data_IF_314245724238
#
_entry.id   IF_314245724238
#
_cell.length_a   1.000
_cell.length_b   1.000
_cell.length_c   1.000
_cell.angle_alpha   90.00
_cell.angle_beta   90.00
_cell.angle_gamma   90.00
#
_symmetry.space_group_name_H-M   'P 1'
#
loop_
_entity.id
_entity.type
_entity.pdbx_description
1 polymer ?
#
# COMPACT_ATOMS: atom_id res chain seq x y z
N UNK A 1 17.94 -1.42 1.22
CA UNK A 1 16.91 -1.42 1.23
C UNK A 1 16.72 -2.57 0.49
N UNK A 2 15.64 -3.65 1.17
CA UNK A 2 15.11 -4.62 0.11
C UNK A 2 13.85 -4.66 0.37
N UNK A 3 13.34 -5.22 -0.88
CA UNK A 3 11.66 -5.39 -1.99
C UNK A 3 11.12 -6.66 -1.83
N UNK A 4 9.98 -6.37 -1.41
CA UNK A 4 9.26 -7.77 -1.90
C UNK A 4 7.86 -6.99 -2.35
N UNK A 5 7.56 -7.86 -3.76
CA UNK A 5 6.67 -6.92 -4.92
C UNK A 5 5.03 -8.45 -4.39
N UNK A 6 4.01 -8.15 -4.91
CA UNK A 6 3.02 -9.15 -5.07
C UNK A 6 2.78 -9.03 -6.24
N UNK A 7 3.24 -9.87 -7.56
CA UNK A 7 3.59 -10.10 -9.13
C UNK A 7 1.81 -10.60 -9.57
N UNK A 8 0.65 -10.68 -8.92
CA UNK A 8 -0.85 -10.75 -8.99
C UNK A 8 -1.70 -9.64 -9.26
N UNK A 9 -2.43 -9.46 -10.09
CA UNK A 9 -3.36 -8.19 -9.52
C UNK A 9 -4.29 -8.50 -8.60
N UNK A 10 -4.75 -7.18 -7.81
CA UNK A 10 -5.17 -7.21 -6.52
C UNK A 10 -6.49 -7.76 -7.29
N UNK A 11 -6.76 -8.15 -8.45
CA UNK A 11 -8.24 -8.02 -8.59
C UNK A 11 -8.53 -9.99 -8.74
N UNK A 12 -7.25 -10.43 -9.02
CA UNK A 12 -7.19 -11.98 -8.43
C UNK A 12 -7.38 -12.19 -7.04
N UNK A 13 -6.75 -11.49 -6.11
CA UNK A 13 -6.46 -12.01 -4.41
C UNK A 13 -6.31 -10.29 -4.03
N UNK A 14 -6.42 -9.64 -3.12
CA UNK A 14 -6.12 -8.34 -2.99
C UNK A 14 -5.04 -8.99 -1.54
N UNK A 15 -4.02 -8.95 -1.65
CA UNK A 15 -2.61 -9.22 -0.71
C UNK A 15 -2.25 -7.86 0.08
N UNK A 16 -2.76 -6.77 -0.02
CA UNK A 16 -3.67 -5.74 1.05
C UNK A 16 -4.43 -6.30 1.81
N UNK A 17 -5.50 -7.07 1.85
CA UNK A 17 -6.49 -7.42 2.83
C UNK A 17 -5.84 -8.82 3.44
N UNK A 18 -6.45 -9.01 5.07
CA UNK A 18 -6.85 -9.84 5.43
C UNK A 18 -7.56 -11.33 5.00
N UNK A 19 -6.57 -13.04 4.99
CA UNK A 19 -7.36 -13.69 4.29
C UNK A 19 -9.19 -13.71 5.11
N UNK A 20 -9.34 -13.07 6.22
CA UNK A 20 -10.87 -13.02 7.02
C UNK A 20 -11.77 -11.68 5.82
N UNK A 21 -11.27 -11.13 5.18
CA UNK A 21 -11.46 -9.64 5.04
C UNK A 21 -12.87 -10.23 3.49
N UNK A 22 -14.06 -9.91 3.81
CA UNK A 22 -14.95 -10.05 2.48
C UNK A 22 -14.41 -9.46 1.30
N UNK A 23 -13.54 -8.44 1.31
CA UNK A 23 -13.98 -7.78 -0.42
C UNK A 23 -11.77 -8.45 -0.87
N UNK A 24 -11.62 -9.11 -0.13
CA UNK A 24 -10.23 -9.86 -0.66
C UNK A 24 -10.61 -10.11 -2.03
N UNK A 25 -11.08 -11.14 -2.48
CA UNK A 25 -11.59 -10.94 -4.09
C UNK A 25 -12.89 -10.55 -4.49
N UNK A 26 -13.31 -9.59 -4.16
CA UNK A 26 -14.30 -8.89 -4.71
C UNK A 26 -15.03 -9.15 -6.04
N UNK A 27 -16.47 -9.54 -6.07
CA UNK A 27 -16.34 -10.03 -7.33
C UNK A 27 -17.19 -8.23 -8.12
N UNK A 28 -16.80 -7.50 -7.61
CA UNK A 28 -16.62 -6.08 -8.35
C UNK A 28 -15.79 -5.06 -7.26
N UNK A 29 -15.12 -4.50 -8.04
CA UNK A 29 -13.87 -3.25 -8.26
C UNK A 29 -14.19 -2.26 -8.48
N UNK A 30 -14.73 -1.33 -7.63
CA UNK A 30 -14.91 0.50 -8.44
C UNK A 30 -15.82 0.29 -9.42
N UNK A 31 -16.98 -0.55 -9.38
CA UNK A 31 -18.29 -0.46 -10.21
C UNK A 31 -17.90 -1.29 -11.46
N UNK A 32 -16.51 -2.17 -11.72
CA UNK A 32 -16.02 -3.07 -12.79
C UNK A 32 -15.80 -4.76 -11.97
N UNK A 33 -16.88 -5.51 -13.10
CA UNK A 33 -17.28 -6.63 -12.74
C UNK A 33 -15.76 -7.62 -12.61
N UNK A 34 -15.66 -8.40 -12.20
CA UNK A 34 -14.54 -9.29 -12.20
C UNK A 34 -14.75 -10.85 -12.68
N UNK A 35 -15.22 -11.11 -13.43
CA UNK A 35 -16.00 -12.27 -13.67
C UNK A 35 -15.13 -13.52 -13.26
N UNK A 36 -13.57 -13.44 -12.83
CA UNK A 36 -13.86 -14.70 -12.46
C UNK A 36 -14.16 -14.65 -10.60
N UNK A 37 -14.33 -13.81 -10.30
CA UNK A 37 -14.91 -13.55 -8.56
C UNK A 37 -16.53 -14.00 -8.46
N UNK A 38 -16.89 -13.85 -9.50
CA UNK A 38 -18.23 -14.09 -9.22
C UNK A 38 -18.75 -15.74 -9.15
N UNK A 39 -19.48 -15.85 -8.11
CA UNK A 39 -19.25 -17.51 -7.73
C UNK A 39 -18.34 -17.70 -7.46
N UNK A 40 -17.22 -17.70 -6.77
CA UNK A 40 -15.99 -18.13 -6.54
C UNK A 40 -16.39 -18.96 -5.50
N UNK A 41 -16.37 -20.53 -5.72
CA UNK A 41 -16.19 -21.43 -4.58
C UNK A 41 -15.21 -21.07 -3.57
N UNK A 42 -15.77 -21.60 -2.39
CA UNK A 42 -15.00 -21.74 -1.22
C UNK A 42 -13.82 -22.51 -1.06
N UNK A 43 -13.65 -22.91 -2.25
CA UNK A 43 -12.51 -24.10 -2.64
C UNK A 43 -10.86 -23.47 -3.29
N UNK A 44 -11.84 -22.79 -4.34
CA UNK A 44 -11.03 -21.82 -5.21
C UNK A 44 -10.91 -20.73 -4.54
N UNK A 45 -11.56 -20.30 -3.28
CA UNK A 45 -11.02 -19.30 -3.15
C UNK A 45 -9.45 -19.49 -1.85
N UNK A 46 -9.50 -20.57 -1.26
CA UNK A 46 -8.64 -21.42 -0.57
C UNK A 46 -7.60 -21.49 -1.04
N UNK A 47 -7.51 -21.77 -2.52
CA UNK A 47 -6.53 -22.52 -3.37
C UNK A 47 -6.01 -21.14 -3.31
N UNK A 48 -6.30 -19.94 -3.42
CA UNK A 48 -5.64 -18.71 -3.68
C UNK A 48 -5.14 -18.28 -2.91
N UNK A 49 -5.82 -18.20 -1.39
CA UNK A 49 -4.90 -18.31 -0.35
C UNK A 49 -4.04 -18.57 -0.49
N UNK A 50 -3.62 -20.23 -0.23
CA UNK A 50 -2.58 -21.23 -0.24
C UNK A 50 -1.60 -20.83 -1.36
N UNK A 51 -1.64 -20.10 -2.64
CA UNK A 51 -0.84 -20.27 -3.65
C UNK A 51 -0.42 -18.58 -4.00
N UNK A 52 -1.08 -17.53 -3.43
CA UNK A 52 -1.05 -16.47 -3.54
C UNK A 52 -0.73 -15.37 -2.15
N UNK A 53 -1.71 -15.88 -1.25
CA UNK A 53 -1.61 -14.83 0.05
C UNK A 53 -0.35 -15.04 1.02
N UNK A 54 -0.62 -16.35 1.20
CA UNK A 54 0.29 -17.10 2.47
C UNK A 54 1.66 -17.32 1.82
N UNK A 55 2.42 -17.46 0.54
CA UNK A 55 3.45 -17.24 0.47
C UNK A 55 4.13 -15.84 0.14
N UNK A 56 3.28 -14.66 0.22
CA UNK A 56 3.65 -13.45 -0.05
C UNK A 56 4.00 -13.14 1.41
N UNK A 57 2.83 -13.01 2.32
CA UNK A 57 3.03 -12.89 3.92
C UNK A 57 3.89 -13.54 4.47
N UNK A 58 4.08 -14.94 4.30
CA UNK A 58 5.20 -15.75 4.83
C UNK A 58 6.44 -15.01 3.84
N UNK A 59 6.57 -14.60 3.06
CA UNK A 59 8.16 -14.24 2.54
C UNK A 59 8.66 -13.02 3.25
N UNK A 60 7.20 -12.20 4.13
CA UNK A 60 7.51 -10.87 4.70
C UNK A 60 8.16 -11.18 5.82
N UNK A 61 7.18 -12.35 6.50
CA UNK A 61 7.59 -12.68 7.67
C UNK A 61 8.75 -13.72 8.34
N UNK A 62 9.70 -14.18 6.89
CA UNK A 62 10.64 -14.45 7.05
C UNK A 62 11.43 -13.35 7.16
N UNK A 63 11.68 -12.32 6.16
CA UNK A 63 12.51 -11.18 5.71
C UNK A 63 12.67 -10.73 7.42
N UNK A 64 11.78 -10.14 7.44
CA UNK A 64 11.58 -9.45 8.71
C UNK A 64 12.57 -10.04 10.05
N UNK A 65 12.16 -11.44 9.90
CA UNK A 65 12.42 -12.41 11.14
C UNK A 65 13.90 -12.31 10.97
N UNK A 66 15.06 -12.32 9.41
CA UNK A 66 16.10 -12.57 9.74
C UNK A 66 17.07 -11.23 9.95
N UNK A 67 16.35 -10.23 10.33
CA UNK A 67 17.05 -9.03 11.35
C UNK A 67 16.07 -8.37 12.12
N UNK A 68 15.61 -9.09 13.19
CA UNK A 68 14.84 -8.52 14.03
C UNK A 68 15.02 -7.46 15.42
N UNK A 69 16.18 -6.44 14.61
CA UNK A 69 16.24 -5.39 16.02
C UNK A 69 17.25 -4.77 15.47
N UNK A 70 16.92 -4.22 14.15
CA UNK A 70 17.69 -2.59 13.49
C UNK A 70 16.64 -1.72 14.45
N UNK A 71 17.28 -0.95 15.47
CA UNK A 71 16.16 0.34 15.99
C UNK A 71 15.78 1.41 14.98
N UNK A 72 16.60 1.23 13.81
CA UNK A 72 15.99 2.40 13.02
C UNK A 72 15.34 1.68 11.59
N UNK A 73 14.56 0.57 11.81
CA UNK A 73 13.77 -0.24 10.70
C UNK A 73 12.53 0.72 10.34
N UNK A 74 11.85 1.00 9.56
CA UNK A 74 10.66 1.47 8.95
C UNK A 74 10.31 0.79 7.60
N UNK A 75 9.10 -0.07 7.77
CA UNK A 75 8.29 -0.92 6.80
C UNK A 75 7.81 0.59 5.97
N UNK A 76 8.21 0.23 4.82
CA UNK A 76 7.60 1.34 3.94
C UNK A 76 6.41 0.45 3.13
N UNK A 77 5.04 0.92 2.68
CA UNK A 77 4.37 0.08 2.04
C UNK A 77 4.32 1.16 0.42
N UNK A 78 4.51 0.53 -0.90
CA UNK A 78 4.73 1.21 -1.24
C UNK A 78 2.97 1.42 -2.69
N UNK A 79 2.36 2.11 -2.46
CA UNK A 79 0.99 1.91 -3.46
C UNK A 79 0.85 2.68 -4.66
N UNK A 80 -0.11 2.76 -5.38
CA UNK A 80 -0.85 3.60 -6.23
C UNK A 80 -2.50 3.94 -5.99
N UNK A 81 -2.91 5.08 -6.51
CA UNK A 81 -4.26 5.23 -5.66
C UNK A 81 -5.04 5.82 -7.52
N UNK A 82 -6.28 5.40 -7.57
CA UNK A 82 -6.83 6.50 -8.81
C UNK A 82 -7.28 8.06 -8.20
N UNK A 83 -7.47 9.07 -9.01
CA UNK A 83 -7.85 10.24 -9.13
C UNK A 83 -9.33 10.12 -9.09
N UNK A 84 -9.97 9.72 -9.57
CA UNK A 84 -11.42 9.41 -9.20
C UNK A 84 -11.81 8.15 -9.16
N UNK A 85 -12.79 8.00 -8.18
CA UNK A 85 -13.96 6.36 -8.00
C UNK A 85 -14.43 6.18 -9.45
N UNK A 86 -14.62 5.59 -9.86
CA UNK A 86 -15.90 5.34 -10.77
C UNK A 86 -17.18 5.17 -10.35
N UNK A 87 -16.95 4.57 -9.11
CA UNK A 87 -18.31 4.15 -8.34
C UNK A 87 -18.33 5.68 -7.19
N UNK A 88 -17.50 6.48 -7.51
CA UNK A 88 -18.05 7.99 -7.65
C UNK A 88 -17.37 9.02 -8.37
N UNK A 89 -17.83 9.40 -9.26
CA UNK A 89 -17.44 10.36 -10.26
C UNK A 89 -17.38 11.87 -9.53
N UNK A 90 -17.97 12.19 -9.13
CA UNK A 90 -17.91 13.40 -8.32
C UNK A 90 -17.61 13.88 -7.49
N UNK A 91 -16.65 13.14 -6.73
CA UNK A 91 -15.28 12.81 -5.71
C UNK A 91 -13.96 12.92 -6.45
N UNK A 92 -13.35 13.84 -7.19
CA UNK A 92 -11.95 14.13 -7.56
C UNK A 92 -10.92 13.69 -6.01
N UNK A 93 -10.09 12.91 -6.00
CA UNK A 93 -9.01 13.06 -5.12
C UNK A 93 -7.75 14.11 -5.63
N UNK A 94 -7.79 15.13 -4.84
CA UNK A 94 -7.14 16.36 -5.30
C UNK A 94 -5.07 15.87 -4.88
N UNK A 95 -5.22 15.13 -4.23
CA UNK A 95 -3.49 14.77 -3.85
C UNK A 95 -2.58 14.04 -4.89
N UNK A 96 -1.69 14.49 -5.49
CA UNK A 96 -0.77 13.57 -6.21
C UNK A 96 0.30 12.51 -5.22
N UNK A 97 0.08 12.72 -4.23
CA UNK A 97 1.34 12.02 -3.06
C UNK A 97 0.25 11.54 -1.78
N UNK A 98 -0.59 10.35 -0.99
CA UNK A 98 -0.80 10.53 0.41
C UNK A 98 0.97 9.45 0.79
N UNK A 99 0.58 9.85 2.32
CA UNK A 99 1.26 9.30 2.97
C UNK A 99 0.32 8.96 4.58
N UNK A 100 0.26 7.69 4.28
CA UNK A 100 -0.66 7.13 5.00
C UNK A 100 0.42 6.22 6.72
N UNK A 101 -0.20 6.30 7.86
CA UNK A 101 0.53 6.32 8.68
C UNK A 101 -0.32 6.12 10.32
N UNK A 102 -0.13 5.22 11.13
CA UNK A 102 -0.43 5.01 12.09
C UNK A 102 0.06 4.99 13.57
N UNK A 103 1.33 4.70 13.98
CA UNK A 103 2.43 4.39 14.92
C UNK A 103 3.33 4.87 14.40
N UNK A 104 4.15 5.70 13.13
CA UNK A 104 5.16 6.02 12.69
C UNK A 104 5.27 7.63 12.48
N UNK A 105 4.19 8.20 13.38
CA UNK A 105 3.74 9.80 13.98
C UNK A 105 4.90 10.38 13.63
N UNK A 106 5.91 10.57 13.99
CA UNK A 106 6.78 11.38 13.94
C UNK A 106 7.58 11.77 12.82
N UNK A 107 8.07 10.16 12.47
CA UNK A 107 8.51 9.63 11.27
C UNK A 107 8.05 10.16 9.90
N UNK A 108 6.54 10.02 9.93
CA UNK A 108 5.57 10.70 9.24
C UNK A 108 5.27 11.52 9.06
N UNK A 109 5.12 12.46 9.73
CA UNK A 109 5.65 14.12 9.94
C UNK A 109 6.62 14.92 9.06
N UNK A 110 8.05 14.05 9.66
CA UNK A 110 9.16 14.66 8.95
C UNK A 110 9.00 14.10 7.34
N UNK A 111 8.69 13.17 6.97
CA UNK A 111 8.39 12.84 5.79
C UNK A 111 7.40 13.80 5.09
N UNK A 112 6.18 13.94 5.47
CA UNK A 112 5.26 15.40 4.95
C UNK A 112 5.87 16.21 5.30
N UNK A 113 6.57 16.84 6.18
CA UNK A 113 7.26 18.53 5.67
C UNK A 113 8.41 18.30 4.52
N UNK A 114 9.07 16.89 4.73
CA UNK A 114 10.09 17.20 3.89
C UNK A 114 9.23 17.17 2.29
N UNK A 115 8.36 16.40 1.93
CA UNK A 115 7.52 16.66 0.39
C UNK A 115 6.46 17.75 0.29
N UNK A 116 6.58 18.09 1.18
CA UNK A 116 6.26 19.84 0.70
C UNK A 116 7.28 20.66 0.75
N UNK A 117 8.39 20.32 1.42
CA UNK A 117 9.40 21.47 1.39
C UNK A 117 9.85 21.15 -0.25
N UNK A 118 10.01 20.28 -0.79
CA UNK A 118 10.93 19.63 -2.23
C UNK A 118 10.22 19.49 -2.95
N UNK A 119 8.98 19.71 -2.87
CA UNK A 119 8.25 19.45 -3.94
C UNK A 119 7.12 20.27 -4.22
N UNK A 120 6.43 20.56 -5.18
CA UNK A 120 4.77 21.18 -5.67
C UNK A 120 3.98 20.29 -5.39
N UNK A 121 3.51 19.17 -5.20
CA UNK A 121 3.09 18.40 -5.07
C UNK A 121 1.83 18.32 -4.09
N UNK A 122 0.73 18.29 -4.35
CA UNK A 122 -0.70 17.83 -3.33
C UNK A 122 -0.52 16.94 -2.05
N UNK A 123 0.04 16.83 -1.19
CA UNK A 123 0.70 16.31 -0.53
C UNK A 123 -0.81 15.78 0.60
N UNK A 124 -1.28 14.60 0.49
CA UNK A 124 -2.28 14.42 1.46
C UNK A 124 -1.74 13.40 2.80
N UNK A 125 -2.38 14.10 4.08
CA UNK A 125 -1.66 13.03 5.43
C UNK A 125 -3.04 12.07 5.89
N UNK A 126 -2.66 11.05 5.95
CA UNK A 126 -3.46 9.61 5.69
C UNK A 126 -4.90 10.06 4.45
N UNK A 127 -4.20 10.78 3.56
CA UNK A 127 -5.63 10.73 2.10
C UNK A 127 -4.25 9.96 1.55
N UNK A 128 -5.51 9.36 -0.02
CA UNK A 128 -7.02 9.66 0.20
C UNK A 128 -7.74 8.13 1.31
N UNK A 129 -6.53 7.69 1.57
CA UNK A 129 -7.40 6.72 2.68
C UNK A 129 -6.68 6.83 4.44
N UNK A 130 -7.65 6.57 5.41
CA UNK A 130 -7.12 7.08 6.63
C UNK A 130 -6.86 5.58 7.11
N UNK A 131 -5.58 5.09 7.96
CA UNK A 131 -5.35 4.21 8.73
C UNK A 131 -6.33 4.02 9.87
N UNK A 132 -6.46 5.13 10.45
CA UNK A 132 -7.41 5.59 11.66
C UNK A 132 -8.57 4.82 11.29
N UNK A 133 -9.09 5.19 10.15
CA UNK A 133 -10.10 4.73 9.82
C UNK A 133 -10.81 2.50 9.54
N UNK A 134 -10.12 2.49 8.67
CA UNK A 134 -9.58 1.20 8.21
C UNK A 134 -8.44 0.71 7.97
N UNK A 135 -7.48 -0.23 8.69
CA UNK A 135 -6.26 -0.85 8.52
C UNK A 135 -6.33 -1.42 7.62
N UNK A 136 -5.17 -1.61 6.72
CA UNK A 136 -5.11 -2.30 6.14
C UNK A 136 -4.33 -3.62 6.31
N UNK A 137 -4.50 -4.80 5.48
CA UNK A 137 -4.07 -6.20 5.98
C UNK A 137 -2.68 -5.84 5.69
N UNK A 138 -1.95 -6.12 5.24
CA UNK A 138 -0.85 -6.17 5.10
C UNK A 138 0.08 -4.94 6.34
N UNK A 139 -0.31 -3.87 6.75
CA UNK A 139 -0.07 -2.57 7.81
C UNK A 139 -0.34 -4.10 9.31
N UNK A 140 -1.53 -4.47 9.05
CA UNK A 140 -2.10 -5.13 10.29
C UNK A 140 -1.05 -6.30 10.84
N UNK A 141 -0.53 -6.75 9.83
CA UNK A 141 0.03 -8.25 10.08
C UNK A 141 1.78 -7.84 9.89
N UNK A 142 2.12 -6.48 9.43
CA UNK A 142 3.66 -6.85 9.73
C UNK A 142 3.96 -5.91 10.29
N UNK A 143 3.25 -4.58 10.37
CA UNK A 143 3.87 -3.54 11.27
C UNK A 143 3.38 -3.61 13.27
N UNK A 144 1.57 -3.82 12.99
CA UNK A 144 1.32 -3.19 13.89
C UNK A 144 1.41 -4.74 15.44
N UNK A 145 1.10 -5.89 14.15
CA UNK A 145 1.97 -7.60 15.44
C UNK A 145 2.92 -7.17 15.98
N UNK A 146 3.85 -6.53 15.57
CA UNK A 146 5.57 -6.32 15.64
C UNK A 146 5.60 -5.12 16.37
N UNK A 147 5.00 -4.66 16.23
CA UNK A 147 5.34 -2.76 16.91
C UNK A 147 6.59 -2.08 16.06
N UNK A 148 6.50 -1.97 14.78
CA UNK A 148 7.48 -2.15 13.74
C UNK A 148 6.57 -0.38 12.99
N UNK A 149 7.49 0.20 13.24
CA UNK A 149 7.36 1.46 12.11
C UNK A 149 6.90 1.30 11.02
N UNK A 150 5.75 1.96 10.56
CA UNK A 150 5.31 1.67 9.35
C UNK A 150 5.02 2.99 8.52
N UNK A 151 5.31 2.73 7.22
CA UNK A 151 4.36 4.19 6.76
C UNK A 151 4.22 3.46 5.29
N UNK A 152 2.97 3.77 4.26
CA UNK A 152 2.57 3.56 2.89
C UNK A 152 2.93 5.14 2.52
N UNK A 153 3.39 5.03 1.19
CA UNK A 153 2.82 5.65 -0.11
C UNK A 153 1.92 5.12 -0.76
N UNK A 154 1.14 6.21 -1.04
CA UNK A 154 0.28 6.26 -2.44
C UNK A 154 0.56 7.09 -3.54
N UNK A 155 0.96 6.74 -4.37
CA UNK A 155 0.74 8.12 -5.77
C UNK A 155 -0.03 7.54 -6.81
N UNK A 156 -0.48 9.03 -6.96
CA UNK A 156 -1.46 9.10 -8.01
C UNK A 156 -1.16 8.10 -9.10
N UNK A 157 -1.99 7.26 -9.38
CA UNK A 157 -1.44 6.52 -10.55
C UNK A 157 -1.41 7.11 -12.55
N UNK A 158 -2.07 8.54 -12.62
CA UNK A 158 -2.16 9.00 -13.72
C UNK A 158 -0.46 9.60 -13.68
N UNK A 159 0.14 9.76 -12.88
CA UNK A 159 1.47 10.02 -12.61
C UNK A 159 2.42 9.10 -12.55
N UNK A 160 1.95 7.64 -13.22
CA UNK A 160 2.54 6.59 -13.15
C UNK A 160 2.59 6.12 -14.64
N UNK A 161 2.57 6.67 -15.80
CA UNK A 161 2.18 6.38 -16.89
C UNK A 161 3.30 6.27 -17.83
N UNK A 162 4.36 6.53 -17.52
CA UNK A 162 5.40 6.57 -18.36
C UNK A 162 6.79 6.22 -17.58
N UNK A 163 7.78 5.47 -18.48
CA UNK A 163 9.35 5.04 -17.85
C UNK A 163 9.81 6.10 -16.68
N UNK A 164 9.28 7.59 -17.61
CA UNK A 164 10.51 8.85 -17.05
C UNK A 164 9.52 8.92 -15.71
N UNK A 165 8.16 9.33 -16.11
CA UNK A 165 7.47 9.47 -14.38
C UNK A 165 7.74 8.26 -13.36
N UNK A 166 8.03 6.99 -13.52
CA UNK A 166 8.66 6.05 -12.56
C UNK A 166 9.65 6.61 -12.20
N UNK A 167 10.93 6.97 -13.28
CA UNK A 167 11.90 7.16 -12.72
C UNK A 167 12.36 8.37 -11.79
N UNK A 168 11.05 9.46 -12.23
CA UNK A 168 11.06 10.55 -11.48
C UNK A 168 10.16 11.01 -10.23
N UNK A 169 9.43 9.54 -9.48
CA UNK A 169 8.77 9.26 -8.34
C UNK A 169 10.16 8.56 -7.56
N UNK A 170 10.56 7.68 -8.65
CA UNK A 170 11.57 6.94 -7.81
C UNK A 170 12.85 7.92 -6.84
N UNK A 171 13.12 8.93 -7.74
CA UNK A 171 14.16 9.73 -7.55
C UNK A 171 13.64 10.34 -5.89
N UNK A 172 12.33 10.85 -6.32
CA UNK A 172 11.82 11.64 -4.96
C UNK A 172 11.60 10.71 -3.93
N UNK A 173 11.22 9.37 -4.34
CA UNK A 173 11.06 8.56 -2.89
C UNK A 173 12.65 8.55 -2.57
N UNK A 174 13.18 8.46 -3.44
CA UNK A 174 14.87 7.91 -2.98
C UNK A 174 15.10 9.26 -1.82
N UNK A 175 15.08 10.19 -2.62
CA UNK A 175 15.71 11.84 -2.09
C UNK A 175 15.33 11.79 -0.67
N UNK A 176 14.05 11.67 -0.22
CA UNK A 176 13.10 11.62 0.76
C UNK A 176 13.72 10.49 1.80
N UNK A 177 13.72 9.14 1.54
CA UNK A 177 13.96 8.37 2.33
C UNK A 177 15.29 8.64 2.55
N UNK A 178 16.74 8.76 1.94
CA UNK A 178 17.68 9.24 2.64
C UNK A 178 18.06 10.47 3.61
N UNK A 179 17.29 11.29 3.63
CA UNK A 179 16.94 12.27 4.59
C UNK A 179 16.35 12.42 5.89
N UNK A 180 15.57 11.62 5.79
CA UNK A 180 14.44 11.00 7.03
C UNK A 180 14.84 10.15 7.14
N UNK A 181 14.76 8.91 6.75
CA UNK A 181 15.23 7.46 7.44
C UNK A 181 16.66 7.16 7.15
#
# INVERSE_FOLDING_TARGET
GSLIEGVYSRAVLDLNRRATDWDMAGAVLDGVEVPRNVDLSPASYAARIQSIHTPYHDEIERFLAEDPGHPDRVIIHCHSFTDCLMSQPDQPRPWEIGLLHYNATDRAAEALDWLRANTDYTVGDNEPYCLFERMTGSYALHSLHRDAPAITFEIRQDLLTTPSDISHWCAVLEAMIKEVF
#
